data_IF_290433520045
#
_entry.id   IF_290433520045
#
_cell.length_a   1.000
_cell.length_b   1.000
_cell.length_c   1.000
_cell.angle_alpha   90.00
_cell.angle_beta   90.00
_cell.angle_gamma   90.00
#
_symmetry.space_group_name_H-M   'P 1'
#
loop_
_entity.id
_entity.type
_entity.pdbx_description
1 polymer ?
#
# COMPACT_ATOMS: atom_id res chain seq x y z
N UNK A 1 -6.99 -64.52 0.86
CA UNK A 1 -8.61 -64.41 0.77
C UNK A 1 -8.94 -63.13 1.81
N UNK A 2 -8.55 -61.84 1.84
CA UNK A 2 -9.63 -60.83 2.41
C UNK A 2 -9.73 -59.50 1.54
N UNK A 3 -10.81 -59.36 0.77
CA UNK A 3 -11.40 -58.23 0.12
C UNK A 3 -11.26 -57.00 0.66
N UNK A 4 -10.65 -56.15 -0.45
CA UNK A 4 -10.79 -54.92 0.31
C UNK A 4 -11.60 -53.89 -0.30
N UNK A 5 -12.92 -53.38 0.49
CA UNK A 5 -13.69 -52.64 0.53
C UNK A 5 -13.33 -51.10 0.19
N UNK A 6 -13.49 -50.59 -1.01
CA UNK A 6 -13.24 -49.58 -1.63
C UNK A 6 -14.04 -48.87 -0.96
N UNK A 7 -14.45 -47.60 -0.07
CA UNK A 7 -15.44 -46.99 0.27
C UNK A 7 -15.45 -45.44 -1.17
N UNK A 8 -16.83 -45.98 -1.74
CA UNK A 8 -16.69 -44.91 -3.05
C UNK A 8 -17.49 -44.11 -1.93
N UNK A 9 -17.14 -42.82 -1.84
CA UNK A 9 -17.60 -41.68 -1.71
C UNK A 9 -18.17 -40.87 -2.42
N UNK A 10 -19.98 -41.07 -2.29
CA UNK A 10 -20.78 -40.62 -3.66
C UNK A 10 -21.52 -39.29 -2.79
N UNK A 11 -20.50 -38.50 -3.26
CA UNK A 11 -20.98 -36.76 -2.85
C UNK A 11 -22.65 -36.55 -3.41
N UNK A 12 -23.32 -36.78 -2.82
CA UNK A 12 -24.73 -36.63 -3.49
C UNK A 12 -24.98 -35.03 -2.76
N UNK A 13 -25.27 -34.53 -3.94
CA UNK A 13 -25.45 -33.16 -4.18
C UNK A 13 -27.07 -33.35 -3.73
N UNK A 14 -27.27 -33.03 -2.35
CA UNK A 14 -28.88 -32.74 -1.56
C UNK A 14 -29.17 -31.18 -2.27
N UNK A 15 -29.89 -30.94 -3.21
CA UNK A 15 -30.88 -29.68 -3.66
C UNK A 15 -31.35 -29.12 -2.34
N UNK A 16 -31.51 -28.32 -1.76
CA UNK A 16 -32.35 -26.96 -1.57
C UNK A 16 -33.45 -27.43 -0.89
N UNK A 17 -33.43 -28.71 -0.24
CA UNK A 17 -34.51 -29.09 0.50
C UNK A 17 -35.05 -28.73 1.98
N UNK A 18 -34.09 -27.28 2.18
CA UNK A 18 -33.99 -27.14 4.06
C UNK A 18 -35.04 -25.48 3.55
N UNK A 19 -36.05 -25.07 3.25
CA UNK A 19 -36.62 -23.97 2.69
C UNK A 19 -38.07 -24.83 2.25
N UNK A 20 -38.71 -25.72 2.19
CA UNK A 20 -39.60 -25.92 2.04
C UNK A 20 -41.22 -26.38 3.20
N UNK A 21 -40.54 -25.94 4.29
CA UNK A 21 -41.03 -26.46 6.11
C UNK A 21 -42.02 -25.11 6.05
N UNK A 22 -41.79 -24.07 5.57
CA UNK A 22 -42.53 -22.31 5.61
C UNK A 22 -43.92 -22.33 4.91
N UNK A 23 -43.88 -23.23 3.95
CA UNK A 23 -45.50 -23.31 3.20
C UNK A 23 -45.74 -21.52 2.45
N UNK A 24 -43.95 -21.25 2.24
CA UNK A 24 -44.44 -19.94 1.38
C UNK A 24 -44.25 -20.27 -0.63
N UNK A 25 -44.80 -20.69 -1.32
CA UNK A 25 -45.09 -20.81 -2.74
C UNK A 25 -43.42 -19.03 -2.96
N UNK A 26 -42.47 -19.53 -3.44
CA UNK A 26 -41.87 -18.59 -3.96
C UNK A 26 -42.17 -17.93 -5.27
N UNK A 27 -43.12 -17.03 -5.61
CA UNK A 27 -43.37 -16.60 -7.32
C UNK A 27 -42.10 -17.65 -7.75
N UNK A 28 -42.42 -18.11 -8.76
CA UNK A 28 -41.64 -18.82 -10.14
C UNK A 28 -41.31 -17.31 -10.95
N UNK A 29 -42.11 -16.10 -10.65
CA UNK A 29 -41.55 -14.93 -11.49
C UNK A 29 -40.32 -14.26 -10.90
N UNK A 30 -39.60 -14.32 -10.23
CA UNK A 30 -38.33 -13.52 -9.82
C UNK A 30 -37.13 -13.92 -11.14
N UNK A 31 -36.94 -12.64 -11.92
CA UNK A 31 -36.46 -12.66 -12.89
C UNK A 31 -35.10 -12.11 -12.50
N UNK A 32 -33.73 -12.71 -12.27
CA UNK A 32 -32.57 -11.65 -11.89
C UNK A 32 -32.24 -10.72 -12.83
N UNK A 33 -31.96 -9.34 -12.34
CA UNK A 33 -31.63 -8.48 -13.32
C UNK A 33 -30.87 -8.87 -14.08
N UNK A 34 -31.19 -8.20 -15.35
CA UNK A 34 -29.53 -8.66 -16.32
C UNK A 34 -27.96 -8.22 -15.36
N UNK A 35 -27.30 -9.29 -16.49
CA UNK A 35 -26.17 -9.04 -16.00
C UNK A 35 -25.15 -7.91 -15.68
N UNK A 36 -25.34 -6.86 -16.87
CA UNK A 36 -25.17 -5.90 -17.22
C UNK A 36 -25.02 -4.69 -15.92
N UNK A 37 -25.49 -4.96 -14.69
CA UNK A 37 -25.17 -4.16 -13.35
C UNK A 37 -23.47 -4.21 -12.67
N UNK A 38 -22.37 -5.50 -13.07
CA UNK A 38 -21.66 -5.22 -13.09
C UNK A 38 -20.05 -4.57 -14.34
N UNK A 39 -20.57 -3.60 -13.89
CA UNK A 39 -19.54 -3.08 -14.48
C UNK A 39 -18.38 -3.32 -14.87
N UNK A 40 -17.54 -3.11 -16.04
CA UNK A 40 -16.34 -3.91 -16.19
C UNK A 40 -15.36 -3.47 -15.62
N UNK A 41 -14.26 -4.36 -15.26
CA UNK A 41 -13.21 -3.88 -14.49
C UNK A 41 -12.61 -2.19 -15.03
N UNK A 42 -12.65 -1.50 -13.99
CA UNK A 42 -11.84 0.35 -14.29
C UNK A 42 -10.84 0.25 -15.12
N UNK A 43 -10.16 0.16 -15.96
CA UNK A 43 -9.48 0.56 -16.52
C UNK A 43 -8.53 1.66 -16.43
N UNK A 44 -7.32 1.69 -15.74
CA UNK A 44 -6.41 2.94 -15.73
C UNK A 44 -6.05 3.08 -16.74
N UNK A 45 -5.96 4.23 -16.84
CA UNK A 45 -4.68 4.85 -18.04
C UNK A 45 -2.88 4.68 -17.64
N UNK A 46 -2.42 4.58 -18.55
CA UNK A 46 -0.88 4.60 -17.63
C UNK A 46 -0.65 5.86 -16.97
N UNK A 47 0.86 6.18 -16.16
CA UNK A 47 0.61 7.36 -15.86
C UNK A 47 2.23 7.46 -16.68
N UNK A 48 2.30 8.40 -17.54
CA UNK A 48 3.16 8.64 -18.21
C UNK A 48 4.57 10.00 -17.38
N UNK A 49 5.52 9.10 -16.90
CA UNK A 49 6.27 9.71 -16.14
C UNK A 49 7.87 9.68 -17.21
N UNK A 50 7.35 9.24 -18.13
CA UNK A 50 8.65 9.62 -19.46
C UNK A 50 8.94 11.28 -19.86
N UNK A 51 7.83 11.93 -19.65
CA UNK A 51 7.68 13.38 -20.20
C UNK A 51 8.24 14.17 -18.89
N UNK A 52 8.28 13.61 -17.63
CA UNK A 52 8.25 14.48 -16.51
C UNK A 52 7.14 15.35 -16.03
N UNK A 53 6.10 15.28 -16.55
CA UNK A 53 5.03 15.88 -16.40
C UNK A 53 4.31 15.85 -14.99
N UNK A 54 4.98 17.06 -14.04
CA UNK A 54 5.06 17.12 -12.81
C UNK A 54 3.33 18.06 -12.93
N UNK A 55 2.46 17.85 -12.18
CA UNK A 55 1.21 18.05 -12.28
C UNK A 55 1.37 19.60 -11.45
N UNK A 56 0.45 20.71 -11.71
CA UNK A 56 0.42 21.57 -10.94
C UNK A 56 0.09 21.59 -9.35
N UNK A 57 -0.90 20.68 -9.04
CA UNK A 57 -1.01 20.28 -8.10
C UNK A 57 0.23 19.51 -6.89
N UNK A 58 0.60 18.52 -7.86
CA UNK A 58 2.01 18.30 -7.25
C UNK A 58 3.02 19.09 -6.71
N UNK A 59 3.54 20.17 -8.24
CA UNK A 59 4.26 21.40 -7.62
C UNK A 59 3.51 22.64 -6.59
N UNK A 60 2.70 22.86 -6.72
CA UNK A 60 1.83 23.36 -5.30
C UNK A 60 1.97 22.59 -4.09
N UNK A 61 1.92 21.63 -4.18
CA UNK A 61 2.28 20.54 -3.18
C UNK A 61 3.65 20.41 -2.39
N UNK A 62 4.37 20.22 -3.59
CA UNK A 62 5.92 20.41 -2.90
C UNK A 62 7.02 21.34 -3.00
N UNK A 63 6.30 22.49 -2.92
CA UNK A 63 6.49 23.99 -3.13
C UNK A 63 6.16 24.48 -1.65
N UNK A 64 4.88 23.88 -0.97
CA UNK A 64 4.68 24.29 0.12
C UNK A 64 5.64 24.11 1.11
N UNK A 65 5.61 25.08 1.94
CA UNK A 65 6.84 24.76 3.36
C UNK A 65 5.81 23.99 4.62
N UNK A 66 4.43 24.62 4.60
CA UNK A 66 3.16 23.80 5.61
C UNK A 66 3.50 22.09 5.65
N UNK A 67 3.75 21.76 4.21
CA UNK A 67 2.82 20.68 3.77
C UNK A 67 3.56 19.64 4.82
N UNK A 68 2.83 18.45 4.56
CA UNK A 68 3.68 17.42 5.41
C UNK A 68 3.70 16.21 5.11
N UNK A 69 4.88 15.68 4.86
CA UNK A 69 4.49 14.35 4.03
C UNK A 69 5.29 13.33 5.06
N UNK A 70 4.06 12.25 5.31
CA UNK A 70 4.15 11.22 6.48
C UNK A 70 4.78 9.56 5.65
N UNK A 71 5.80 9.16 6.39
CA UNK A 71 6.47 7.97 5.97
C UNK A 71 6.38 7.11 7.23
N UNK A 72 6.19 5.74 6.97
CA UNK A 72 5.75 4.48 7.70
C UNK A 72 7.04 3.84 7.13
N UNK A 73 7.76 2.99 8.33
CA UNK A 73 9.08 1.84 8.12
C UNK A 73 10.05 2.99 7.66
N UNK A 74 10.36 4.05 8.29
CA UNK A 74 11.11 4.89 7.46
C UNK A 74 12.85 4.89 7.83
N UNK A 75 12.96 3.92 8.96
CA UNK A 75 14.33 3.08 9.44
C UNK A 75 15.12 2.87 8.52
N UNK A 76 15.00 2.17 7.60
CA UNK A 76 15.69 1.89 6.71
C UNK A 76 15.67 1.69 4.80
N UNK A 77 16.32 1.27 4.20
CA UNK A 77 16.16 0.65 2.81
C UNK A 77 15.09 1.77 2.21
N UNK A 78 13.63 1.43 1.15
CA UNK A 78 12.74 1.91 0.29
C UNK A 78 12.40 3.23 1.61
N UNK A 79 11.92 3.17 2.66
CA UNK A 79 11.46 4.28 3.53
C UNK A 79 12.46 5.18 3.76
N UNK A 80 13.57 5.09 4.14
CA UNK A 80 14.67 6.07 4.51
C UNK A 80 15.07 6.46 2.96
N UNK A 81 15.14 5.77 2.10
CA UNK A 81 15.01 6.67 0.63
C UNK A 81 14.36 8.03 0.10
N UNK A 82 12.39 7.46 0.63
CA UNK A 82 11.63 8.31 0.69
C UNK A 82 11.68 9.42 1.92
N UNK A 83 12.70 9.39 2.91
CA UNK A 83 12.58 10.42 3.40
C UNK A 83 13.90 11.32 2.64
N UNK A 84 14.54 11.10 2.35
CA UNK A 84 15.84 11.18 1.43
C UNK A 84 15.28 12.32 0.40
N UNK A 85 14.63 11.65 -0.34
CA UNK A 85 14.11 12.25 -1.85
C UNK A 85 13.07 13.03 -1.47
N UNK A 86 12.00 13.19 -0.36
CA UNK A 86 11.66 14.21 -0.29
C UNK A 86 12.09 15.06 0.21
N UNK A 87 12.99 15.35 1.33
CA UNK A 87 13.73 16.26 1.70
C UNK A 87 14.30 17.29 0.11
N UNK A 88 14.54 16.61 -0.80
CA UNK A 88 15.22 17.37 -1.59
C UNK A 88 14.09 17.70 -3.50
N UNK A 89 13.40 17.15 -3.01
CA UNK A 89 12.18 17.33 -4.00
C UNK A 89 10.82 17.86 -3.48
N UNK A 90 10.82 18.47 -2.28
CA UNK A 90 9.53 19.51 -1.38
C UNK A 90 10.24 20.12 -0.18
N UNK A 91 9.58 21.20 0.07
CA UNK A 91 9.71 21.81 1.04
C UNK A 91 9.03 21.98 2.30
N UNK A 92 8.56 21.36 2.35
CA UNK A 92 7.58 20.90 3.30
C UNK A 92 7.82 20.27 4.47
N UNK A 93 7.45 20.03 5.46
CA UNK A 93 7.77 18.69 6.84
C UNK A 93 8.07 17.32 6.62
N UNK A 94 9.19 16.66 6.98
CA UNK A 94 8.85 14.98 6.40
C UNK A 94 8.91 14.30 8.14
N UNK A 95 7.55 13.39 8.10
CA UNK A 95 7.54 12.82 9.54
C UNK A 95 8.22 11.19 9.45
N UNK A 96 9.16 11.00 10.12
CA UNK A 96 9.42 9.55 9.35
C UNK A 96 9.25 8.57 10.82
N UNK A 97 7.93 8.07 10.50
CA UNK A 97 7.64 7.12 11.73
C UNK A 97 8.33 5.53 11.44
N UNK A 98 9.07 5.40 12.49
CA UNK A 98 10.15 3.99 12.56
C UNK A 98 9.30 3.30 13.75
N UNK A 99 9.43 1.96 14.05
CA UNK A 99 9.21 1.02 15.22
C UNK A 99 10.39 1.28 16.36
N UNK A 100 11.47 1.50 16.49
CA UNK A 100 12.25 1.55 17.20
C UNK A 100 13.06 2.90 17.44
N UNK A 101 12.52 4.22 17.48
CA UNK A 101 13.97 5.81 17.78
C UNK A 101 14.90 5.18 18.84
N UNK A 102 16.15 5.69 18.34
CA UNK A 102 17.28 4.97 18.82
C UNK A 102 17.91 4.49 18.22
N UNK A 103 17.37 3.30 17.21
CA UNK A 103 18.20 1.79 17.44
C UNK A 103 18.22 2.01 15.52
N UNK A 104 18.19 2.75 15.07
CA UNK A 104 18.47 2.82 13.32
C UNK A 104 19.38 3.69 12.50
N UNK A 105 20.55 2.49 12.80
CA UNK A 105 21.53 3.73 12.32
C UNK A 105 21.94 4.11 11.33
N UNK A 106 20.97 3.32 10.17
CA UNK A 106 21.45 4.32 8.51
C UNK A 106 20.22 5.65 8.70
N UNK A 107 19.37 5.83 9.67
CA UNK A 107 18.71 6.83 9.75
C UNK A 107 19.41 8.48 10.09
N UNK A 108 19.72 7.41 11.69
CA UNK A 108 20.61 8.65 12.27
C UNK A 108 21.76 8.93 11.46
N UNK A 109 22.68 8.12 10.77
CA UNK A 109 23.89 8.73 10.05
C UNK A 109 23.04 9.36 8.85
N UNK A 110 21.88 9.14 7.90
CA UNK A 110 21.59 10.17 6.91
C UNK A 110 20.60 11.34 8.19
N UNK A 111 20.60 11.44 9.18
CA UNK A 111 20.11 12.43 9.70
C UNK A 111 21.26 13.66 10.13
N UNK A 112 22.58 13.03 10.39
CA UNK A 112 23.52 13.46 10.98
C UNK A 112 23.93 14.20 9.62
N UNK A 113 24.16 13.91 8.75
CA UNK A 113 24.56 14.25 7.61
C UNK A 113 24.02 16.04 6.74
N UNK A 114 22.70 15.98 7.36
CA UNK A 114 21.44 17.18 6.77
C UNK A 114 22.40 18.68 6.86
N UNK A 115 21.80 19.66 6.13
CA UNK A 115 22.07 20.39 6.49
C UNK A 115 20.95 21.19 8.30
N UNK A 116 21.43 22.13 8.75
CA UNK A 116 20.80 22.58 10.12
C UNK A 116 19.45 22.71 9.40
N UNK A 117 19.02 23.11 8.58
CA UNK A 117 17.83 23.62 7.72
C UNK A 117 17.02 22.27 7.47
N UNK A 118 17.53 22.08 6.51
CA UNK A 118 17.20 20.32 6.17
C UNK A 118 16.48 19.53 7.79
N UNK A 119 17.44 19.18 8.50
CA UNK A 119 17.45 18.91 9.80
C UNK A 119 15.98 18.95 10.71
N UNK A 120 15.96 20.90 10.60
CA UNK A 120 14.29 21.37 11.65
C UNK A 120 13.49 20.71 10.64
N UNK A 121 13.45 20.13 9.44
CA UNK A 121 12.42 20.00 8.65
C UNK A 121 11.92 18.53 9.36
N UNK A 122 12.73 17.48 9.80
CA UNK A 122 12.25 16.10 10.01
C UNK A 122 12.52 15.52 11.41
N UNK A 123 11.04 15.31 11.81
CA UNK A 123 10.68 14.66 12.70
C UNK A 123 10.87 13.48 12.88
N UNK A 124 11.08 12.75 13.82
CA UNK A 124 11.11 11.31 14.28
C UNK A 124 10.04 10.74 15.28
N UNK A 125 8.92 9.61 14.67
CA UNK A 125 8.31 9.47 15.95
C UNK A 125 8.13 7.95 15.78
N UNK A 126 7.95 7.21 16.99
CA UNK A 126 7.97 5.81 17.65
C UNK A 126 6.36 5.73 16.36
N UNK A 127 6.82 4.01 16.16
CA UNK A 127 5.12 3.42 15.33
C UNK A 127 5.41 2.07 14.84
N UNK A 128 5.25 1.40 15.51
CA UNK A 128 4.71 0.05 15.25
C UNK A 128 3.05 -0.36 14.21
N UNK A 129 3.23 -0.10 13.02
CA UNK A 129 1.96 -0.39 12.34
C UNK A 129 1.24 -1.53 12.75
N UNK A 130 1.09 -2.30 13.70
CA UNK A 130 0.63 -3.42 13.96
C UNK A 130 -0.23 -2.92 15.20
N UNK A 131 0.15 -2.21 16.13
CA UNK A 131 -0.29 -1.28 17.45
C UNK A 131 -1.29 0.38 17.15
N UNK A 132 -2.63 -0.04 17.09
CA UNK A 132 -3.61 0.95 16.63
C UNK A 132 -3.74 2.39 17.71
N UNK A 133 -3.42 1.73 19.25
CA UNK A 133 -2.99 3.18 20.00
C UNK A 133 -1.57 4.31 19.63
N UNK A 134 -0.57 3.53 19.20
CA UNK A 134 0.22 4.51 18.27
C UNK A 134 0.64 4.78 17.51
N UNK A 135 -0.92 4.23 16.29
CA UNK A 135 -1.46 5.12 15.44
C UNK A 135 -2.38 5.96 15.59
N UNK A 136 -3.16 6.15 16.50
CA UNK A 136 -3.87 7.01 17.52
C UNK A 136 -3.16 8.33 18.33
N UNK A 137 -1.99 8.01 18.52
CA UNK A 137 -1.13 8.74 19.09
C UNK A 137 -0.56 9.78 18.43
N UNK A 138 0.11 9.05 17.29
CA UNK A 138 0.82 9.63 15.95
C UNK A 138 -0.34 10.81 15.57
N UNK A 139 -1.41 9.90 15.24
CA UNK A 139 -2.77 11.06 14.41
C UNK A 139 -2.87 12.10 15.32
N UNK A 140 -3.19 12.01 16.59
CA UNK A 140 -3.24 13.23 17.41
C UNK A 140 -1.70 14.13 17.85
N UNK A 141 -0.80 13.77 17.54
CA UNK A 141 0.70 14.44 17.63
C UNK A 141 0.74 15.30 16.21
N UNK A 142 0.09 14.48 15.59
CA UNK A 142 0.34 15.10 13.75
C UNK A 142 -0.55 16.33 13.88
N UNK A 143 -1.81 15.90 14.57
CA UNK A 143 -2.97 16.98 14.40
C UNK A 143 -2.86 17.81 15.22
N UNK A 144 -1.93 17.95 16.39
CA UNK A 144 -1.49 19.33 17.52
C UNK A 144 -0.57 19.80 16.67
N UNK A 145 0.65 19.22 16.36
CA UNK A 145 1.55 20.18 15.42
C UNK A 145 1.53 20.74 14.53
N UNK A 146 0.72 20.15 13.62
CA UNK A 146 0.47 20.80 11.93
C UNK A 146 -0.70 20.98 11.82
N UNK A 147 -2.30 20.26 11.80
CA UNK A 147 -2.91 19.84 11.77
C UNK A 147 -3.43 19.23 10.04
N UNK A 148 -2.55 18.75 9.66
CA UNK A 148 -2.39 18.99 8.34
C UNK A 148 -1.72 17.56 7.81
N UNK A 149 -1.69 16.33 6.91
CA UNK A 149 -1.36 15.60 6.01
C UNK A 149 -1.11 15.94 4.46
N UNK A 150 -0.30 15.71 3.82
CA UNK A 150 -0.37 16.31 2.09
C UNK A 150 -0.27 15.02 1.60
N UNK A 151 0.57 14.40 2.38
CA UNK A 151 1.44 13.01 1.49
C UNK A 151 1.45 11.96 2.80
N UNK A 152 0.91 10.87 2.94
CA UNK A 152 1.01 9.75 3.55
C UNK A 152 1.31 8.39 2.55
N UNK A 153 3.10 8.19 3.29
CA UNK A 153 3.56 6.90 2.44
C UNK A 153 3.59 6.30 3.59
N UNK A 154 2.91 4.51 2.72
CA UNK A 154 2.65 3.40 3.74
C UNK A 154 3.83 2.39 2.95
N UNK A 155 5.14 2.62 3.69
CA UNK A 155 5.99 1.72 3.32
C UNK A 155 6.22 0.70 4.56
N UNK A 156 6.20 0.81 5.37
CA UNK A 156 6.38 -0.67 6.39
C UNK A 156 5.57 -1.95 5.62
N UNK A 157 6.18 -2.66 5.65
CA UNK A 157 5.91 -4.22 5.59
C UNK A 157 6.86 -5.28 5.39
N UNK A 158 6.81 -6.60 5.05
CA UNK A 158 7.21 -7.84 5.60
C UNK A 158 7.05 -8.78 4.57
N UNK A 159 7.61 -9.39 4.59
CA UNK A 159 7.80 -11.10 3.13
C UNK A 159 8.49 -12.18 3.96
N UNK A 160 9.53 -11.94 4.96
CA UNK A 160 10.11 -13.12 5.56
C UNK A 160 10.10 -12.43 6.69
N UNK A 161 10.57 -13.60 8.34
CA UNK A 161 11.23 -12.93 9.10
C UNK A 161 12.81 -13.75 9.05
N UNK A 162 13.71 -13.06 9.36
CA UNK A 162 15.14 -13.99 9.11
C UNK A 162 15.16 -14.15 10.74
N UNK A 163 14.63 -14.15 11.82
CA UNK A 163 14.73 -14.55 12.91
C UNK A 163 13.83 -16.10 13.54
N UNK A 164 12.82 -16.20 13.05
CA UNK A 164 12.10 -16.81 12.90
C UNK A 164 12.32 -18.28 11.93
N UNK A 165 12.99 -18.36 10.91
CA UNK A 165 12.75 -18.95 9.64
C UNK A 165 11.64 -19.25 8.90
N UNK A 166 9.99 -18.10 9.41
CA UNK A 166 9.39 -18.03 8.88
C UNK A 166 9.61 -17.16 7.38
N UNK A 167 9.62 -17.93 6.29
CA UNK A 167 10.26 -17.31 4.75
C UNK A 167 8.59 -16.97 4.08
N UNK A 168 8.43 -16.56 3.64
CA UNK A 168 7.17 -16.92 2.19
C UNK A 168 7.42 -18.45 1.86
N UNK A 169 6.31 -18.67 1.70
CA UNK A 169 6.22 -20.32 1.99
C UNK A 169 6.47 -20.70 0.69
N UNK A 170 6.79 -21.70 0.04
CA UNK A 170 7.36 -22.43 -1.25
C UNK A 170 6.17 -23.19 -1.55
N UNK A 171 5.36 -23.94 -1.01
CA UNK A 171 3.99 -24.62 -1.24
C UNK A 171 3.14 -24.43 0.10
N UNK A 172 1.82 -25.21 -0.21
CA UNK A 172 0.84 -24.83 0.83
C UNK A 172 0.86 -25.53 2.12
N UNK A 173 1.42 -26.53 1.87
CA UNK A 173 1.84 -27.22 3.51
C UNK A 173 2.68 -26.68 4.31
N UNK A 174 3.45 -25.64 4.29
CA UNK A 174 4.24 -24.37 5.01
C UNK A 174 3.34 -23.52 5.09
N UNK A 175 1.99 -22.83 5.15
CA UNK A 175 1.39 -22.23 5.63
C UNK A 175 0.97 -22.06 7.13
N UNK A 176 1.42 -21.15 7.51
CA UNK A 176 1.20 -20.95 9.32
C UNK A 176 0.40 -20.01 9.47
N UNK A 177 -0.81 -20.17 10.37
CA UNK A 177 -1.77 -18.89 10.76
C UNK A 177 -1.15 -18.20 11.15
N UNK A 178 0.14 -17.68 12.31
CA UNK A 178 0.39 -16.87 13.10
C UNK A 178 1.14 -16.00 12.36
N UNK A 179 1.69 -15.98 11.14
CA UNK A 179 2.54 -15.52 9.81
C UNK A 179 1.75 -15.20 9.13
N UNK A 180 0.50 -15.96 8.84
CA UNK A 180 -0.32 -15.17 7.91
C UNK A 180 -1.06 -14.14 8.27
N UNK A 181 -1.43 -14.06 9.75
CA UNK A 181 -2.13 -13.36 10.48
C UNK A 181 -1.13 -11.74 10.84
N UNK A 182 0.01 -12.25 11.02
CA UNK A 182 1.19 -11.20 10.77
C UNK A 182 1.74 -10.50 9.71
N UNK A 183 1.48 -11.05 8.51
CA UNK A 183 1.76 -10.74 7.23
C UNK A 183 0.36 -9.87 7.18
N UNK A 184 -0.78 -9.99 7.61
CA UNK A 184 -1.88 -9.19 7.35
C UNK A 184 -1.92 -8.03 8.28
N UNK A 185 -1.15 -8.15 9.59
CA UNK A 185 -1.25 -7.04 10.45
C UNK A 185 -0.44 -6.10 9.71
N UNK A 186 0.99 -6.50 9.31
CA UNK A 186 1.65 -5.51 9.17
C UNK A 186 1.33 -5.14 7.60
N UNK A 187 1.11 -5.40 6.11
CA UNK A 187 0.87 -5.73 5.02
C UNK A 187 -0.41 -4.72 4.61
N UNK A 188 -1.24 -5.14 5.25
CA UNK A 188 -3.27 -4.48 4.54
C UNK A 188 -3.40 -3.71 6.01
N UNK A 189 -3.86 -4.20 7.10
CA UNK A 189 -4.39 -3.99 8.45
C UNK A 189 -3.66 -2.26 8.69
N UNK A 190 -2.32 -2.72 8.95
CA UNK A 190 -1.31 -1.45 9.34
C UNK A 190 -1.69 0.00 8.35
N UNK A 191 -1.08 -0.26 7.25
CA UNK A 191 -1.23 0.56 6.26
C UNK A 191 -3.35 0.98 6.18
N UNK A 192 -3.86 0.38 6.07
CA UNK A 192 -5.26 0.91 6.32
C UNK A 192 -5.74 1.29 7.54
N UNK A 193 -5.15 1.34 8.48
CA UNK A 193 -5.92 1.65 10.09
C UNK A 193 -5.16 2.82 9.73
N UNK A 194 -3.31 3.39 9.52
CA UNK A 194 -2.87 4.34 9.47
C UNK A 194 -3.45 5.95 8.46
N UNK A 195 -3.93 5.26 7.55
CA UNK A 195 -4.45 5.77 6.80
C UNK A 195 -6.25 6.68 7.44
N UNK A 196 -7.00 5.72 7.90
CA UNK A 196 -8.06 5.57 8.72
C UNK A 196 -8.26 7.20 9.73
N UNK A 197 -6.83 6.71 10.17
CA UNK A 197 -6.53 7.61 11.74
C UNK A 197 -6.23 8.86 10.87
N UNK A 198 -5.59 8.86 10.30
CA UNK A 198 -4.86 10.23 9.06
C UNK A 198 -5.87 10.99 8.28
N UNK A 199 -7.27 10.02 7.94
CA UNK A 199 -8.32 10.76 7.03
C UNK A 199 -8.40 12.12 7.54
N UNK A 200 -8.80 12.55 8.00
CA UNK A 200 -9.57 13.49 8.94
C UNK A 200 -8.44 14.76 8.65
N UNK A 201 -6.81 14.24 8.80
CA UNK A 201 -5.85 15.73 8.31
C UNK A 201 -5.19 15.73 6.53
N UNK A 202 -5.81 14.59 6.02
CA UNK A 202 -5.49 14.38 4.59
C UNK A 202 -6.55 15.11 3.79
N UNK A 203 -7.92 15.50 4.69
CA UNK A 203 -9.08 16.29 4.04
C UNK A 203 -8.33 17.52 3.36
N UNK A 204 -8.70 17.88 1.98
CA UNK A 204 -8.55 19.14 1.64
C UNK A 204 -9.11 20.16 1.27
N UNK A 205 -10.87 19.51 1.04
CA UNK A 205 -12.02 19.80 0.56
C UNK A 205 -12.93 19.16 1.42
N UNK A 206 -14.46 20.13 1.86
CA UNK A 206 -15.53 19.88 1.75
C UNK A 206 -16.47 20.27 0.78
N UNK A 207 -17.09 19.33 0.10
CA UNK A 207 -17.53 19.36 -0.89
C UNK A 207 -17.09 19.98 -2.14
N UNK A 208 -17.78 21.69 -2.18
CA UNK A 208 -17.21 22.61 -3.27
C UNK A 208 -16.44 23.38 -2.77
N UNK A 209 -15.67 23.72 -1.27
CA UNK A 209 -14.80 23.99 -1.04
C UNK A 209 -13.91 23.65 -0.51
N UNK A 210 -12.58 24.22 -0.80
CA UNK A 210 -11.30 23.99 -0.13
C UNK A 210 -11.20 24.16 1.27
N UNK A 211 -10.25 23.75 2.37
CA UNK A 211 -9.83 23.66 3.77
C UNK A 211 -8.77 24.32 4.02
N UNK A 212 -8.03 24.39 2.52
CA UNK A 212 -6.41 25.12 2.87
C UNK A 212 -6.29 26.28 2.09
N UNK A 213 -5.99 27.11 2.70
CA UNK A 213 -5.41 28.64 2.62
C UNK A 213 -4.53 28.27 1.21
N UNK A 214 -3.45 27.63 1.36
CA UNK A 214 -1.66 27.45 0.70
C UNK A 214 -1.39 26.31 0.26
N UNK A 215 -1.01 26.05 -0.76
CA UNK A 215 -0.22 24.90 -1.08
C UNK A 215 -1.32 24.13 -2.04
N UNK A 216 -1.21 22.86 -2.14
CA UNK A 216 -1.92 21.84 -2.84
C UNK A 216 -3.37 21.92 -2.07
N UNK A 217 -4.40 21.93 -3.16
CA UNK A 217 -5.91 21.38 -3.23
C UNK A 217 -6.42 19.98 -2.90
N UNK A 218 -4.76 19.36 -3.10
CA UNK A 218 -4.63 17.89 -2.92
C UNK A 218 -3.86 16.81 -2.04
N UNK A 219 -4.41 15.94 -1.47
CA UNK A 219 -3.02 15.36 -0.71
C UNK A 219 -3.00 13.91 -1.44
N UNK A 220 -1.74 13.01 -0.95
CA UNK A 220 -2.09 11.67 -1.76
C UNK A 220 -1.86 10.74 -0.70
N UNK A 221 -2.41 9.48 -0.61
CA UNK A 221 -1.80 8.24 0.13
C UNK A 221 -1.16 7.35 -1.03
N UNK A 222 -0.28 6.94 -0.93
CA UNK A 222 0.76 5.95 -1.28
C UNK A 222 0.85 4.55 -0.73
N UNK A 223 0.42 3.67 -1.31
CA UNK A 223 0.88 2.17 -0.38
C UNK A 223 1.68 1.45 -1.70
N UNK A 224 2.87 1.16 -0.77
CA UNK A 224 3.48 -0.27 -1.16
C UNK A 224 3.17 -1.37 -1.46
N UNK A 225 2.80 -1.80 -2.69
CA UNK A 225 2.46 -3.25 -2.89
C UNK A 225 3.45 -4.05 -3.48
N UNK A 226 2.22 -5.09 -4.51
CA UNK A 226 3.35 -6.04 -4.36
C UNK A 226 2.82 -6.76 -6.25
N UNK A 227 3.31 -7.07 -7.25
CA UNK A 227 2.65 -7.26 -8.68
C UNK A 227 2.42 -8.76 -8.30
N UNK A 228 2.80 -9.47 -7.29
CA UNK A 228 2.38 -10.88 -6.82
C UNK A 228 0.96 -10.72 -6.13
N UNK A 229 0.37 -9.45 -5.69
CA UNK A 229 -0.78 -9.21 -4.94
C UNK A 229 -2.08 -9.40 -6.50
N UNK A 230 -1.46 -9.31 -7.88
CA UNK A 230 -2.65 -8.91 -8.84
C UNK A 230 -2.76 -10.49 -9.08
N UNK A 231 -4.43 -11.03 -8.81
CA UNK A 231 -5.63 -12.13 -9.36
C UNK A 231 -5.19 -11.90 -10.70
N UNK A 232 -5.49 -11.15 -11.29
CA UNK A 232 -5.16 -11.29 -12.89
C UNK A 232 -4.00 -11.28 -13.19
N UNK A 233 -2.96 -11.21 -13.00
CA UNK A 233 -1.74 -11.72 -13.38
C UNK A 233 -0.98 -12.42 -12.78
N UNK A 234 -1.87 -13.33 -11.82
CA UNK A 234 -1.26 -14.84 -11.40
C UNK A 234 -1.17 -15.66 -12.02
N UNK A 235 -0.18 -16.33 -12.54
CA UNK A 235 -0.07 -17.02 -13.83
C UNK A 235 0.27 -18.47 -13.11
N UNK A 236 0.62 -18.26 -11.62
CA UNK A 236 1.65 -19.27 -10.96
C UNK A 236 2.82 -19.22 -10.92
N UNK A 237 3.86 -19.63 -10.20
CA UNK A 237 5.38 -19.84 -10.04
C UNK A 237 5.74 -19.31 -9.00
N UNK A 238 5.92 -18.55 -8.00
CA UNK A 238 5.80 -18.36 -6.19
C UNK A 238 4.90 -18.33 -5.23
N UNK A 239 4.99 -19.17 -4.57
CA UNK A 239 3.60 -19.68 -3.77
C UNK A 239 3.47 -18.69 -3.00
N UNK A 240 3.86 -18.09 -1.57
CA UNK A 240 4.41 -16.93 -1.45
C UNK A 240 2.61 -16.18 -0.56
N UNK A 241 2.23 -17.63 -0.04
CA UNK A 241 0.42 -17.28 -0.06
C UNK A 241 0.31 -16.13 1.13
N UNK A 242 0.95 -16.21 1.79
CA UNK A 242 0.72 -15.11 3.20
C UNK A 242 0.85 -13.79 2.27
N UNK A 243 1.93 -13.90 1.92
CA UNK A 243 2.71 -12.30 1.22
C UNK A 243 1.49 -11.79 0.22
N UNK A 244 1.40 -12.54 -1.06
CA UNK A 244 0.31 -12.78 -2.13
C UNK A 244 -1.12 -11.88 -1.25
N UNK A 245 -1.57 -12.58 -0.26
CA UNK A 245 -3.36 -12.56 0.21
C UNK A 245 -3.19 -11.19 1.12
N UNK A 246 -2.17 -10.79 1.90
CA UNK A 246 -1.83 -9.70 2.78
C UNK A 246 -2.01 -8.61 1.66
N UNK A 247 -1.06 -8.67 0.87
CA UNK A 247 -0.91 -7.55 -0.53
C UNK A 247 -2.17 -7.25 -1.47
N UNK A 248 -3.12 -8.21 -1.80
CA UNK A 248 -4.05 -8.11 -2.26
C UNK A 248 -5.32 -7.36 -1.71
N UNK A 249 -5.18 -7.68 -0.11
CA UNK A 249 -6.38 -7.33 0.74
C UNK A 249 -6.05 -5.56 0.76
N UNK A 250 -4.69 -4.98 0.83
CA UNK A 250 -3.99 -4.33 0.68
C UNK A 250 -4.49 -3.47 -0.57
N UNK A 251 -4.63 -3.92 -1.64
CA UNK A 251 -4.87 -3.47 -3.19
C UNK A 251 -6.27 -3.18 -3.03
N UNK A 252 -7.38 -4.48 -2.50
CA UNK A 252 -9.18 -3.96 -2.22
C UNK A 252 -9.02 -2.98 -1.18
N UNK A 253 -8.18 -2.53 -0.02
CA UNK A 253 -8.40 -1.25 0.75
C UNK A 253 -7.97 0.00 -0.23
N UNK A 254 -7.16 -0.30 -0.95
CA UNK A 254 -6.93 0.85 -1.30
C UNK A 254 -7.81 1.48 -2.50
N UNK A 255 -8.43 -0.01 -3.72
CA UNK A 255 -9.91 0.19 -4.08
C UNK A 255 -10.99 1.13 -3.01
N UNK A 256 -10.98 0.38 -2.71
CA UNK A 256 -12.41 0.81 -1.59
C UNK A 256 -12.02 2.02 -1.03
N UNK A 257 -11.25 2.93 -0.36
CA UNK A 257 -11.09 4.52 0.23
C UNK A 257 -10.84 5.09 -0.73
N UNK A 258 -10.32 4.52 -1.69
CA UNK A 258 -10.38 5.44 -3.16
C UNK A 258 -11.53 6.29 -3.65
N UNK A 259 -12.76 5.71 -3.00
CA UNK A 259 -13.98 6.27 -3.44
C UNK A 259 -14.43 7.55 -2.22
N UNK A 260 -14.24 7.00 -1.24
CA UNK A 260 -14.38 7.90 -0.45
C UNK A 260 -13.40 9.03 -0.39
N UNK A 261 -12.43 8.63 -0.18
CA UNK A 261 -11.05 9.93 0.10
C UNK A 261 -11.05 10.52 -1.39
N UNK A 262 -11.38 10.18 -2.35
CA UNK A 262 -11.72 11.84 -3.24
C UNK A 262 -12.37 12.26 -3.40
N UNK A 263 -13.43 12.06 -2.63
CA UNK A 263 -14.39 12.92 -2.50
C UNK A 263 -13.83 13.89 -1.70
N UNK A 264 -13.06 14.20 -0.82
CA UNK A 264 -12.42 14.91 0.38
C UNK A 264 -11.05 15.69 -0.25
N UNK A 265 -10.97 15.32 -1.41
CA UNK A 265 -9.76 15.97 -2.04
C UNK A 265 -8.24 15.32 -1.62
N UNK A 266 -8.61 13.55 -1.70
CA UNK A 266 -7.50 12.84 -0.98
C UNK A 266 -7.25 11.82 -2.02
N UNK A 267 -6.06 11.63 -2.64
CA UNK A 267 -6.08 10.57 -3.44
C UNK A 267 -5.07 9.46 -3.26
N UNK A 268 -5.66 8.12 -3.64
CA UNK A 268 -4.84 7.19 -3.12
C UNK A 268 -4.31 6.47 -4.18
N UNK A 269 -3.50 5.21 -3.92
CA UNK A 269 -3.24 4.70 -4.76
C UNK A 269 -2.21 3.64 -4.20
N UNK A 270 -1.95 2.14 -5.42
CA UNK A 270 -0.93 1.19 -4.88
C UNK A 270 0.17 0.69 -6.02
N UNK A 271 1.45 1.17 -5.38
CA UNK A 271 2.90 1.22 -6.09
C UNK A 271 3.29 -0.44 -6.01
N UNK A 272 3.74 -0.96 -6.96
CA UNK A 272 4.54 -2.05 -7.02
C UNK A 272 5.99 -1.68 -7.43
N UNK A 273 7.11 -1.46 -6.20
CA UNK A 273 8.84 -0.56 -6.37
C UNK A 273 9.07 -1.87 -7.43
N UNK A 274 8.77 -2.92 -8.27
CA UNK A 274 9.88 -3.77 -8.98
C UNK A 274 11.00 -4.62 -7.92
N UNK A 275 11.83 -5.67 -8.67
CA UNK A 275 12.75 -6.20 -7.78
C UNK A 275 13.78 -4.62 -7.34
N UNK A 276 13.31 -4.41 -6.12
CA UNK A 276 14.38 -3.78 -5.60
C UNK A 276 15.37 -4.15 -4.83
N UNK A 277 16.65 -3.50 -4.66
CA UNK A 277 17.69 -4.00 -4.16
C UNK A 277 17.56 -3.62 -2.70
N UNK A 278 17.20 -4.56 -1.67
CA UNK A 278 16.77 -4.31 -0.07
C UNK A 278 17.04 -5.60 0.38
N UNK A 279 17.38 -5.40 1.98
CA UNK A 279 17.44 -6.72 2.59
C UNK A 279 16.56 -7.92 2.23
N UNK A 280 14.99 -7.39 2.75
CA UNK A 280 13.59 -7.78 2.18
C UNK A 280 13.68 -9.03 0.63
N UNK A 281 14.31 -8.09 -0.47
CA UNK A 281 14.08 -8.82 -1.15
C UNK A 281 15.68 -9.84 -1.65
N UNK A 282 17.06 -9.07 -1.51
CA UNK A 282 18.31 -9.99 -1.58
C UNK A 282 17.63 -12.03 -1.67
N UNK A 283 16.97 -12.27 -0.63
CA UNK A 283 17.55 -14.05 -0.48
C UNK A 283 16.62 -14.30 -2.20
N UNK A 284 15.84 -13.65 -3.00
CA UNK A 284 15.42 -13.97 -3.87
C UNK A 284 15.58 -13.32 -4.89
N UNK A 285 16.91 -12.93 -5.15
CA UNK A 285 17.55 -11.85 -6.29
C UNK A 285 18.63 -13.47 -6.66
N UNK A 286 18.23 -13.67 -7.82
CA UNK A 286 18.93 -14.62 -9.02
C UNK A 286 19.90 -13.91 -9.69
N UNK A 287 21.52 -14.38 -9.77
CA UNK A 287 22.08 -14.09 -10.73
C UNK A 287 21.88 -13.44 -12.26
N UNK A 288 20.87 -14.43 -12.25
CA UNK A 288 20.35 -13.92 -13.82
C UNK A 288 19.38 -12.50 -14.17
N UNK A 289 18.77 -11.69 -12.74
CA UNK A 289 18.06 -11.04 -12.65
C UNK A 289 19.05 -9.98 -12.07
N UNK A 290 20.49 -9.67 -11.47
CA UNK A 290 21.26 -8.95 -11.84
C UNK A 290 22.09 -8.85 -12.96
N UNK A 291 22.24 -9.71 -13.68
CA UNK A 291 22.58 -9.78 -15.08
C UNK A 291 22.19 -8.94 -16.58
N UNK A 292 20.54 -9.04 -16.08
CA UNK A 292 19.56 -8.54 -16.87
C UNK A 292 19.36 -7.53 -16.30
N UNK A 293 19.72 -6.83 -15.39
CA UNK A 293 19.46 -5.65 -14.86
C UNK A 293 18.23 -4.84 -14.22
N UNK A 294 17.44 -6.23 -14.03
CA UNK A 294 15.90 -6.48 -13.26
C UNK A 294 16.03 -6.07 -11.68
N UNK A 295 17.16 -5.78 -11.16
CA UNK A 295 17.54 -5.48 -9.57
C UNK A 295 17.89 -3.92 -9.80
N UNK A 296 16.84 -3.30 -9.17
CA UNK A 296 17.08 -1.86 -9.50
C UNK A 296 17.48 -1.31 -7.61
N UNK A 297 18.37 -0.33 -7.87
CA UNK A 297 19.14 0.41 -6.62
C UNK A 297 18.02 0.94 -6.34
N UNK A 298 17.59 1.26 -4.72
CA UNK A 298 16.71 1.93 -3.95
C UNK A 298 16.48 2.95 -4.69
N UNK A 299 17.13 4.22 -4.63
CA UNK A 299 17.44 5.46 -4.92
C UNK A 299 16.46 5.75 -6.32
N UNK A 300 16.80 4.93 -7.38
CA UNK A 300 16.14 4.39 -8.29
C UNK A 300 14.62 4.31 -8.41
N UNK A 301 14.66 2.89 -7.58
CA UNK A 301 13.43 2.90 -7.69
C UNK A 301 12.24 3.96 -6.81
N UNK A 302 13.00 4.34 -5.16
CA UNK A 302 11.91 5.79 -5.04
C UNK A 302 11.76 7.08 -5.77
N UNK A 303 13.06 7.02 -6.55
CA UNK A 303 12.86 8.45 -7.21
C UNK A 303 11.55 8.38 -8.61
N UNK A 304 11.38 7.13 -9.24
CA UNK A 304 10.16 6.70 -10.24
C UNK A 304 8.72 6.51 -9.35
N UNK A 305 9.40 6.24 -8.12
CA UNK A 305 7.57 5.97 -7.78
C UNK A 305 6.74 7.67 -6.91
N UNK A 306 7.95 8.52 -7.26
CA UNK A 306 7.67 9.56 -6.67
C UNK A 306 7.52 10.36 -7.70
N UNK A 307 7.81 9.95 -8.82
CA UNK A 307 7.98 10.89 -10.65
C UNK A 307 6.40 10.26 -10.64
N UNK A 308 5.78 9.23 -10.28
CA UNK A 308 4.66 8.73 -10.32
C UNK A 308 3.64 9.26 -9.60
N UNK A 309 4.00 9.77 -8.15
CA UNK A 309 3.05 10.63 -7.35
C UNK A 309 2.90 12.03 -7.80
N UNK A 310 3.99 12.31 -8.56
CA UNK A 310 4.51 13.91 -9.62
C UNK A 310 3.24 14.06 -10.17
N UNK A 311 3.42 12.66 -10.89
CA UNK A 311 2.51 12.89 -12.39
C UNK A 311 1.12 12.51 -12.32
N UNK A 312 0.26 11.69 -11.10
CA UNK A 312 -0.38 11.46 -10.83
C UNK A 312 -1.94 12.43 -11.11
N UNK A 313 -3.29 12.16 -11.85
CA UNK A 313 -4.30 12.61 -11.42
C UNK A 313 -5.66 11.89 -11.32
N UNK A 314 -6.47 12.62 -10.71
CA UNK A 314 -7.79 12.69 -10.06
C UNK A 314 -8.13 10.84 -10.60
N UNK A 315 -8.07 10.40 -11.94
CA UNK A 315 -8.57 9.45 -12.79
C UNK A 315 -7.62 8.14 -11.67
N UNK A 316 -6.37 8.23 -11.86
CA UNK A 316 -5.37 7.28 -10.85
C UNK A 316 -5.84 7.22 -9.64
N UNK A 317 -6.72 7.56 -9.04
CA UNK A 317 -7.07 7.27 -8.21
C UNK A 317 -7.51 6.18 -7.68
N UNK A 318 -6.79 5.17 -6.84
CA UNK A 318 -7.67 3.73 -6.65
C UNK A 318 -6.98 2.62 -7.54
N UNK A 319 -5.95 3.13 -8.32
CA UNK A 319 -5.40 2.29 -9.44
C UNK A 319 -4.21 1.83 -8.80
N UNK A 320 -3.83 0.65 -9.09
CA UNK A 320 -2.53 0.15 -9.01
C UNK A 320 -1.51 -0.24 -10.24
N UNK A 321 -0.08 0.21 -10.21
CA UNK A 321 1.10 0.98 -10.98
C UNK A 321 2.34 -0.11 -10.39
N UNK A 322 2.54 0.06 -11.67
CA UNK A 322 4.78 -0.82 -11.21
C UNK A 322 5.07 0.40 -11.27
N UNK A 323 6.41 0.16 -11.13
CA UNK A 323 7.89 1.69 -11.00
C UNK A 323 8.00 2.45 -12.42
N UNK A 324 7.13 2.13 -13.45
CA UNK A 324 7.37 2.61 -14.74
C UNK A 324 5.73 3.33 -14.75
N UNK A 325 4.95 3.05 -14.03
CA UNK A 325 3.49 4.07 -14.47
C UNK A 325 2.52 3.28 -15.17
N UNK A 326 3.06 2.09 -15.60
CA UNK A 326 2.14 1.05 -15.61
C UNK A 326 1.12 0.09 -14.88
N UNK A 327 -0.34 0.30 -15.79
CA UNK A 327 -1.18 -0.39 -14.95
C UNK A 327 -1.08 -1.61 -14.70
N UNK A 328 -0.86 -2.40 -13.51
CA UNK A 328 -1.43 -3.16 -12.58
C UNK A 328 -2.28 -4.12 -13.02
N UNK A 329 -3.31 -4.84 -13.43
CA UNK A 329 -4.71 -5.55 -13.45
C UNK A 329 -4.87 -5.73 -11.73
N UNK A 330 -5.91 -6.19 -10.98
CA UNK A 330 -6.29 -6.45 -9.74
C UNK A 330 -6.33 -7.91 -9.70
#
# INVERSE_FOLDING_TARGET
>A
MAAGNAVKLVLRSRPLAIYAQSGRSFSTSFQPPPNNIYHGQPVYNHIDIGSRKITDAAVARNNDVEAVFVVTGASRSMGLEFVKQLLTRTKGKIVALILRPGSSPALDQALGQLSRDDRARVNVLPLDVTNEDQIVNVATELNETYARVDGLFNVAGVLGDKTTTAGPEMNLSQLDQSWLQHQFAVNAVGPMMSTSKLAPLLKTRKGKKYLRNTGSKESVVVNLSARVASMSDNTGGLAWYSYRMSKAALNQGVRASSHELRRQGTWTIALYPGMTDTDMSKPFQTKMMQEKGLVFPVEFTVSRLLDIVDAMEEENTGGFFDWDGQSIPF
#
